data_IF_311207872700
#
_entry.id   IF_311207872700
#
_cell.length_a   1.000
_cell.length_b   1.000
_cell.length_c   1.000
_cell.angle_alpha   90.00
_cell.angle_beta   90.00
_cell.angle_gamma   90.00
#
_symmetry.space_group_name_H-M   'P 1'
#
loop_
_entity.id
_entity.type
_entity.pdbx_description
1 polymer ?
#
# COMPACT_ATOMS: atom_id res chain seq x y z
N UNK A 1 22.74 -3.97 3.25
CA UNK A 1 22.47 -3.00 2.66
C UNK A 1 21.59 -3.32 1.41
N UNK A 2 20.70 -3.08 1.46
CA UNK A 2 19.40 -4.14 0.05
C UNK A 2 19.54 -2.90 -0.52
N UNK A 3 19.95 -2.54 -2.28
CA UNK A 3 19.86 -1.94 -3.31
C UNK A 3 18.34 -1.98 -3.93
N UNK A 4 17.77 -0.53 -3.32
CA UNK A 4 16.36 -0.16 -3.58
C UNK A 4 15.77 0.14 -4.99
N UNK A 5 17.35 0.13 -6.03
CA UNK A 5 16.98 0.85 -7.31
C UNK A 5 16.86 -0.24 -8.17
N UNK A 6 16.07 -0.71 -8.38
CA UNK A 6 15.20 -1.81 -9.81
C UNK A 6 13.94 -1.10 -9.81
N UNK A 7 13.54 -0.68 -10.94
CA UNK A 7 11.79 -0.70 -11.39
C UNK A 7 11.55 -2.02 -11.50
N UNK A 8 10.25 -1.76 -10.71
CA UNK A 8 9.41 -3.41 -10.68
C UNK A 8 9.19 -3.53 -11.55
N UNK A 9 9.88 -4.82 -12.26
CA UNK A 9 9.86 -5.17 -13.78
C UNK A 9 9.04 -6.62 -13.27
N UNK A 10 7.79 -6.47 -12.74
CA UNK A 10 7.00 -7.22 -12.83
C UNK A 10 5.33 -6.57 -13.04
N UNK A 11 4.81 -7.13 -13.50
CA UNK A 11 3.20 -6.97 -14.12
C UNK A 11 2.71 -6.77 -12.99
N UNK A 12 2.29 -7.55 -12.24
CA UNK A 12 1.83 -8.01 -10.96
C UNK A 12 1.93 -6.56 -10.35
N UNK A 13 3.35 -5.80 -10.03
CA UNK A 13 3.61 -4.93 -9.07
C UNK A 13 2.71 -3.26 -9.91
N UNK A 14 2.39 -3.57 -11.08
CA UNK A 14 2.33 -2.16 -11.53
C UNK A 14 0.96 -2.07 -11.04
N UNK A 15 -0.07 -3.60 -11.28
CA UNK A 15 -1.43 -3.05 -11.13
C UNK A 15 -1.78 -3.12 -9.71
N UNK A 16 -0.52 -3.62 -8.68
CA UNK A 16 -0.83 -3.36 -7.35
C UNK A 16 -0.59 -2.14 -6.99
N UNK A 17 0.66 -1.17 -7.43
CA UNK A 17 0.59 0.03 -7.27
C UNK A 17 -0.43 1.24 -7.54
N UNK A 18 -1.42 0.48 -8.76
CA UNK A 18 -2.37 1.53 -9.52
C UNK A 18 -3.50 1.32 -8.34
N UNK A 19 -3.49 0.15 -8.11
CA UNK A 19 -4.89 -0.21 -6.90
C UNK A 19 -4.38 0.43 -6.04
N UNK A 20 -3.51 0.39 -5.13
CA UNK A 20 -3.26 1.09 -4.42
C UNK A 20 -2.84 2.53 -4.04
N UNK A 21 -3.20 3.24 -5.54
CA UNK A 21 -3.22 4.66 -5.44
C UNK A 21 -4.60 5.02 -5.47
N UNK A 22 -4.97 4.39 -5.51
CA UNK A 22 -6.68 4.61 -5.21
C UNK A 22 -6.82 4.51 -3.68
N UNK A 23 -7.15 5.46 -3.01
CA UNK A 23 -7.11 5.80 -1.22
C UNK A 23 -8.24 5.04 -0.48
N UNK A 24 -9.47 4.97 -1.54
CA UNK A 24 -10.03 3.96 -1.06
C UNK A 24 -10.13 2.53 -1.32
N UNK A 25 -9.75 2.03 -1.86
CA UNK A 25 -8.85 0.72 -2.31
C UNK A 25 -8.09 0.24 -1.03
N UNK A 26 -6.94 1.21 -1.01
CA UNK A 26 -5.84 1.21 0.15
C UNK A 26 -6.06 1.05 1.26
N UNK A 27 -7.11 1.91 1.68
CA UNK A 27 -8.60 1.40 2.86
C UNK A 27 -9.13 0.05 2.99
N UNK A 28 -9.48 0.07 1.78
CA UNK A 28 -10.14 -1.62 2.36
C UNK A 28 -9.37 -2.78 1.93
N UNK A 29 -8.30 -2.78 1.70
CA UNK A 29 -7.50 -3.53 1.66
C UNK A 29 -6.69 -3.68 2.70
N UNK A 30 -6.35 -2.48 3.54
CA UNK A 30 -5.88 -2.66 5.13
C UNK A 30 -7.25 -2.94 5.77
N UNK A 31 -8.20 -2.68 6.18
CA UNK A 31 -8.85 -3.65 6.71
C UNK A 31 -9.74 -4.77 6.22
N UNK A 32 -9.51 -5.03 5.30
CA UNK A 32 -9.69 -6.72 5.40
C UNK A 32 -9.02 -7.36 5.44
N UNK A 33 -7.56 -7.30 5.33
CA UNK A 33 -5.97 -7.97 5.38
C UNK A 33 -5.70 -7.55 6.94
N UNK A 34 -5.95 -6.79 7.68
CA UNK A 34 -5.24 -5.91 9.11
C UNK A 34 -6.31 -6.89 10.01
N UNK A 35 -6.01 -7.62 11.22
CA UNK A 35 -6.52 -7.66 12.48
C UNK A 35 -7.49 -6.77 12.72
N UNK A 36 -9.01 -6.88 12.86
CA UNK A 36 -9.38 -5.59 13.17
C UNK A 36 -9.14 -4.65 14.67
N UNK A 37 -8.12 -5.00 15.70
CA UNK A 37 -7.55 -4.31 16.84
C UNK A 37 -6.57 -3.83 16.04
N UNK A 38 -6.09 -3.91 15.43
CA UNK A 38 -4.80 -2.65 14.33
C UNK A 38 -5.42 -1.71 13.46
N UNK A 39 -5.92 -2.26 12.51
CA UNK A 39 -7.18 -1.31 11.94
C UNK A 39 -7.75 -0.48 12.93
N UNK A 40 -8.24 -0.80 13.97
CA UNK A 40 -9.10 0.19 15.08
C UNK A 40 -8.24 0.85 15.68
N UNK A 41 -6.73 0.96 15.23
CA UNK A 41 -5.80 1.57 16.36
C UNK A 41 -4.81 2.39 15.25
N UNK A 42 -4.92 2.05 14.06
CA UNK A 42 -5.06 2.48 12.70
C UNK A 42 -5.35 4.00 12.17
N UNK A 43 -4.74 5.15 12.20
CA UNK A 43 -5.94 6.21 10.84
C UNK A 43 -5.76 5.61 9.48
N UNK A 44 -6.47 4.77 8.79
CA UNK A 44 -6.92 4.95 7.61
C UNK A 44 -6.45 6.23 6.88
N UNK A 45 -7.17 7.08 7.15
CA UNK A 45 -7.47 7.98 6.40
C UNK A 45 -5.95 8.62 6.08
N UNK A 46 -4.71 8.64 6.77
CA UNK A 46 -3.59 9.32 7.11
C UNK A 46 -2.42 8.69 6.65
N UNK A 47 -3.14 7.53 5.42
CA UNK A 47 -2.46 6.72 4.72
C UNK A 47 -1.70 7.67 3.40
N UNK A 48 -0.54 7.69 3.28
CA UNK A 48 0.35 8.67 1.87
C UNK A 48 0.55 7.53 1.10
N UNK A 49 0.53 7.29 0.27
CA UNK A 49 1.65 6.68 -1.23
C UNK A 49 3.19 7.48 -1.27
N UNK A 50 3.91 6.50 -0.49
CA UNK A 50 5.14 6.69 -0.54
C UNK A 50 6.00 6.11 -2.22
N UNK A 51 6.19 7.08 -2.52
CA UNK A 51 7.09 6.92 -3.91
C UNK A 51 8.56 6.76 -3.26
N UNK A 52 9.13 5.80 -3.83
CA UNK A 52 10.97 5.98 -3.37
C UNK A 52 11.06 6.84 -4.26
N UNK A 53 12.11 7.74 -4.11
CA UNK A 53 12.94 9.14 -4.74
C UNK A 53 13.95 8.34 -5.42
#
# INVERSE_FOLDING_TARGET
MADTSKPPHNPHDRFFRSAMENHAVAQGFMQHYLPKKISAALDLDSLKLEHDC
#
